data_IF_693836944063
#
_entry.id   IF_693836944063
#
_cell.length_a   1.000
_cell.length_b   1.000
_cell.length_c   1.000
_cell.angle_alpha   90.00
_cell.angle_beta   90.00
_cell.angle_gamma   90.00
#
_symmetry.space_group_name_H-M   'P 1'
#
loop_
_entity.id
_entity.type
_entity.pdbx_description
1 polymer ?
#
# COMPACT_ATOMS: atom_id res chain seq x y z
N UNK A 1 -17.21 32.64 -51.30
CA UNK A 1 -18.04 31.47 -50.80
C UNK A 1 -16.60 30.59 -50.20
N UNK A 2 -16.10 30.76 -48.92
CA UNK A 2 -14.72 30.19 -47.99
C UNK A 2 -15.07 28.75 -47.83
N UNK A 3 -14.15 28.08 -48.70
CA UNK A 3 -14.27 26.36 -48.47
C UNK A 3 -12.17 26.59 -48.51
N UNK A 4 -11.64 26.76 -47.69
CA UNK A 4 -10.24 26.17 -47.02
C UNK A 4 -10.21 25.77 -45.87
N UNK A 5 -10.42 25.01 -45.04
CA UNK A 5 -10.40 24.26 -43.94
C UNK A 5 -9.11 23.82 -43.52
N UNK A 6 -8.97 24.86 -42.01
CA UNK A 6 -7.83 24.88 -41.55
C UNK A 6 -7.33 23.35 -40.95
N UNK A 7 -6.21 23.04 -42.18
CA UNK A 7 -5.36 21.80 -41.27
C UNK A 7 -4.39 22.47 -40.09
N UNK A 8 -4.88 22.82 -38.83
CA UNK A 8 -3.77 23.27 -38.10
C UNK A 8 -3.32 21.76 -37.61
N UNK A 9 -2.00 21.18 -38.45
CA UNK A 9 -1.16 20.51 -37.96
C UNK A 9 -0.52 21.10 -36.52
N UNK A 10 -0.88 20.57 -35.66
CA UNK A 10 -0.21 20.77 -34.28
C UNK A 10 1.50 19.91 -34.24
N UNK A 11 1.94 20.73 -34.36
CA UNK A 11 3.67 20.52 -34.08
C UNK A 11 3.90 20.27 -33.38
N UNK A 12 3.79 18.91 -32.74
CA UNK A 12 4.52 18.41 -31.06
C UNK A 12 6.02 18.86 -31.08
N UNK A 13 6.21 20.19 -29.91
CA UNK A 13 7.63 20.15 -30.13
C UNK A 13 8.33 19.13 -28.84
N UNK A 14 9.33 18.45 -29.17
CA UNK A 14 9.51 17.31 -28.31
C UNK A 14 9.99 17.67 -26.88
N UNK A 15 9.74 18.99 -26.46
CA UNK A 15 8.96 19.66 -25.28
C UNK A 15 8.14 19.24 -24.21
N UNK A 16 6.74 19.38 -25.67
CA UNK A 16 5.54 18.99 -25.52
C UNK A 16 5.15 17.33 -25.16
N UNK A 17 6.18 16.86 -26.19
CA UNK A 17 6.20 15.27 -26.07
C UNK A 17 6.34 15.20 -24.61
N UNK A 18 7.61 15.67 -24.48
CA UNK A 18 8.55 15.00 -22.86
C UNK A 18 7.94 15.59 -21.73
N UNK A 19 6.73 16.70 -21.30
CA UNK A 19 5.91 17.23 -20.71
C UNK A 19 4.73 16.53 -20.63
N UNK A 20 4.19 15.86 -21.76
CA UNK A 20 3.27 15.36 -21.77
C UNK A 20 2.87 13.92 -20.93
N UNK A 21 4.69 13.37 -21.56
CA UNK A 21 5.19 11.86 -20.66
C UNK A 21 5.11 12.29 -19.12
N UNK A 22 5.67 12.69 -19.26
CA UNK A 22 5.60 13.09 -17.41
C UNK A 22 4.67 13.71 -17.06
N UNK A 23 3.83 14.13 -17.32
CA UNK A 23 2.48 14.35 -16.57
C UNK A 23 1.54 12.87 -16.48
N UNK A 24 1.72 11.95 -17.33
CA UNK A 24 1.05 10.63 -17.29
C UNK A 24 1.88 10.02 -16.26
N UNK A 25 3.32 9.86 -16.42
CA UNK A 25 4.07 8.81 -15.30
C UNK A 25 3.95 9.57 -13.95
N UNK A 26 3.78 11.07 -13.38
CA UNK A 26 3.89 11.12 -12.81
C UNK A 26 2.48 10.88 -11.84
N UNK A 27 1.03 11.00 -12.56
CA UNK A 27 -0.41 10.75 -12.21
C UNK A 27 0.34 9.18 -11.74
N UNK A 28 0.33 8.48 -12.35
CA UNK A 28 0.58 6.65 -12.13
C UNK A 28 1.43 6.59 -10.95
N UNK A 29 2.73 7.30 -10.57
CA UNK A 29 3.51 7.26 -9.59
C UNK A 29 3.35 7.65 -8.28
N UNK A 30 2.17 9.21 -8.19
CA UNK A 30 1.84 9.46 -6.80
C UNK A 30 0.63 8.41 -6.50
N UNK A 31 -0.45 7.36 -7.42
CA UNK A 31 -1.17 6.60 -7.02
C UNK A 31 -0.26 5.61 -5.97
N UNK A 32 0.96 4.97 -6.91
CA UNK A 32 1.59 3.78 -6.39
C UNK A 32 1.81 3.90 -5.05
N UNK A 33 2.28 5.31 -4.73
CA UNK A 33 2.87 6.03 -3.76
C UNK A 33 1.68 5.74 -2.37
N UNK A 34 0.58 6.53 -2.77
CA UNK A 34 -0.53 6.53 -1.66
C UNK A 34 -0.50 5.00 -0.77
N UNK A 35 -0.79 3.70 -1.82
CA UNK A 35 -1.09 2.33 -1.64
C UNK A 35 0.43 2.14 -0.88
N UNK A 36 1.13 2.44 -0.91
CA UNK A 36 2.52 1.95 -0.64
C UNK A 36 2.84 2.54 0.19
N UNK A 37 2.68 3.66 0.81
CA UNK A 37 2.40 4.57 2.38
C UNK A 37 1.66 3.45 3.43
N UNK A 38 0.59 3.70 2.49
CA UNK A 38 -0.57 3.46 3.82
C UNK A 38 -0.30 1.87 3.89
N UNK A 39 -0.05 1.16 3.10
CA UNK A 39 0.64 -0.71 3.81
C UNK A 39 2.40 -0.47 4.79
N UNK A 40 3.33 0.68 4.32
CA UNK A 40 4.58 0.66 5.04
C UNK A 40 4.15 1.17 6.34
N UNK A 41 2.73 2.52 6.62
CA UNK A 41 2.45 2.87 8.26
C UNK A 41 1.57 1.96 8.92
N UNK A 42 0.81 1.09 8.11
CA UNK A 42 0.17 -0.02 8.88
C UNK A 42 0.97 -1.16 9.01
N UNK A 43 1.85 -1.27 8.81
CA UNK A 43 2.93 -2.41 9.07
C UNK A 43 3.92 -1.58 10.26
N UNK A 44 4.58 -0.50 9.90
CA UNK A 44 5.54 -0.11 10.86
C UNK A 44 4.72 0.07 12.42
N UNK A 45 3.42 0.45 12.01
CA UNK A 45 2.67 0.76 13.57
C UNK A 45 2.72 -0.72 13.94
N UNK A 46 1.89 -1.36 12.96
CA UNK A 46 1.91 -3.03 13.82
C UNK A 46 3.20 -3.63 14.44
N UNK A 47 4.64 -3.31 13.53
CA UNK A 47 6.04 -3.92 13.94
C UNK A 47 6.55 -3.33 15.33
N UNK A 48 6.18 -1.96 15.49
CA UNK A 48 6.60 -1.10 16.55
C UNK A 48 5.76 -1.87 17.69
N UNK A 49 4.49 -1.90 17.96
CA UNK A 49 4.02 -2.38 18.85
C UNK A 49 4.42 -3.78 18.97
N UNK A 50 4.50 -4.67 18.18
CA UNK A 50 4.57 -6.04 18.49
C UNK A 50 6.37 -5.59 19.47
N UNK A 51 7.46 -5.32 18.73
CA UNK A 51 8.72 -4.77 18.88
C UNK A 51 8.71 -4.05 20.53
N UNK A 52 7.78 -3.37 20.67
CA UNK A 52 7.49 -2.80 22.37
C UNK A 52 7.25 -3.88 23.02
N UNK A 53 6.28 -4.90 22.96
CA UNK A 53 5.84 -5.73 23.46
C UNK A 53 6.82 -6.30 23.88
N UNK A 54 8.26 -7.33 23.16
CA UNK A 54 9.03 -8.01 23.18
C UNK A 54 9.87 -7.42 23.41
N UNK A 55 9.79 -6.01 23.92
CA UNK A 55 11.05 -5.10 24.52
C UNK A 55 10.86 -5.23 25.83
N UNK A 56 9.61 -4.94 26.68
CA UNK A 56 8.88 -5.08 27.83
C UNK A 56 8.82 -6.74 28.46
N UNK A 57 8.50 -7.51 27.41
CA UNK A 57 8.78 -9.00 28.04
C UNK A 57 10.53 -9.01 28.69
N UNK A 58 11.27 -8.66 27.59
CA UNK A 58 12.82 -8.59 28.05
C UNK A 58 13.02 -7.92 29.15
N UNK A 59 12.75 -6.81 29.38
CA UNK A 59 12.72 -5.69 30.85
C UNK A 59 11.79 -6.53 31.88
N UNK A 60 10.83 -7.34 32.04
CA UNK A 60 10.43 -7.59 33.10
C UNK A 60 10.75 -8.86 34.06
N UNK A 61 11.71 -10.03 32.68
CA UNK A 61 13.01 -10.58 33.12
C UNK A 61 13.89 -10.22 33.91
N UNK A 62 14.60 -9.02 34.04
CA UNK A 62 14.90 -8.23 34.83
C UNK A 62 14.75 -7.98 36.42
N UNK A 63 13.21 -7.94 36.84
CA UNK A 63 12.86 -7.57 38.10
C UNK A 63 11.80 -5.98 37.75
N UNK A 64 11.31 -5.88 36.84
CA UNK A 64 10.60 -4.64 36.63
C UNK A 64 8.92 -5.13 36.70
N UNK A 65 7.96 -4.67 37.22
CA UNK A 65 6.73 -4.90 37.82
C UNK A 65 6.45 -3.67 36.39
N UNK A 66 5.76 -4.51 34.97
CA UNK A 66 5.45 -3.95 34.32
C UNK A 66 4.44 -5.20 33.65
N UNK A 67 2.79 -4.89 33.67
CA UNK A 67 1.36 -5.11 33.58
C UNK A 67 1.55 -4.72 32.16
N UNK A 68 1.82 -5.57 31.09
CA UNK A 68 1.20 -5.77 29.41
C UNK A 68 -0.27 -5.66 29.77
N UNK A 69 -0.90 -4.65 29.61
CA UNK A 69 -2.54 -4.61 29.80
C UNK A 69 -2.97 -5.08 28.15
N UNK A 70 -3.95 -6.00 28.64
CA UNK A 70 -4.64 -6.02 27.27
C UNK A 70 -5.16 -5.00 25.88
N UNK A 71 -4.95 -4.24 26.17
CA UNK A 71 -4.97 -2.81 25.33
C UNK A 71 -4.53 -2.35 24.21
N UNK A 72 -2.71 -3.25 24.21
CA UNK A 72 -1.95 -3.21 23.23
C UNK A 72 -2.39 -4.14 21.64
N UNK A 73 -3.11 -5.35 22.23
CA UNK A 73 -3.77 -6.75 21.33
C UNK A 73 -4.73 -5.55 20.55
N UNK A 74 -5.75 -4.41 20.98
CA UNK A 74 -6.95 -4.22 20.63
C UNK A 74 -6.28 -3.06 19.57
N UNK A 75 -5.53 -2.28 19.92
CA UNK A 75 -4.52 -1.33 19.31
C UNK A 75 -3.82 -1.77 17.72
N UNK A 76 -3.15 -2.86 17.88
CA UNK A 76 -2.83 -3.83 17.05
C UNK A 76 -3.77 -4.20 15.95
N UNK A 77 -4.50 -4.89 16.59
CA UNK A 77 -6.14 -5.20 15.66
C UNK A 77 -6.86 -4.21 14.77
N UNK A 78 -7.54 -2.84 15.51
CA UNK A 78 -7.47 -1.58 15.11
C UNK A 78 -6.52 -1.09 13.83
N UNK A 79 -5.44 -0.93 14.10
CA UNK A 79 -4.63 -0.36 13.16
C UNK A 79 -4.72 -1.14 12.08
N UNK A 80 -4.60 -2.42 12.18
CA UNK A 80 -4.86 -3.55 10.67
C UNK A 80 -6.15 -3.28 10.06
N UNK A 81 -7.45 -2.85 10.52
CA UNK A 81 -8.60 -2.81 10.42
C UNK A 81 -8.29 -1.54 9.49
N UNK A 82 -7.70 -0.22 10.25
CA UNK A 82 -7.95 0.63 9.20
C UNK A 82 -6.81 1.09 8.50
N UNK A 83 -5.72 0.16 8.63
CA UNK A 83 -4.78 -0.14 6.91
C UNK A 83 -5.36 -0.82 5.67
N UNK A 84 -6.78 -2.17 6.37
CA UNK A 84 -7.08 -2.49 5.15
C UNK A 84 -8.51 -1.99 4.69
N UNK A 85 -8.62 -0.42 5.28
CA UNK A 85 -10.32 -0.09 4.75
C UNK A 85 -8.87 1.42 3.82
N UNK A 86 -8.03 1.50 4.53
CA UNK A 86 -7.27 2.69 3.73
C UNK A 86 -7.24 2.02 2.35
N UNK A 87 -6.38 0.73 2.03
CA UNK A 87 -6.14 -0.11 1.12
C UNK A 87 -7.10 -0.02 0.40
N UNK A 88 -8.23 -0.32 0.68
CA UNK A 88 -9.80 -0.60 0.08
C UNK A 88 -10.03 0.57 -0.77
N UNK A 89 -9.71 1.60 -0.19
CA UNK A 89 -10.47 3.15 -0.72
C UNK A 89 -9.30 3.50 -1.95
N UNK A 90 -8.10 3.21 -1.49
CA UNK A 90 -6.88 3.71 -2.69
C UNK A 90 -7.08 3.13 -3.65
N UNK A 91 -7.43 1.55 -3.71
CA UNK A 91 -7.89 0.98 -5.04
C UNK A 91 -8.67 1.30 -5.75
N UNK A 92 -9.64 1.02 -4.61
CA UNK A 92 -10.97 1.74 -5.33
C UNK A 92 -11.44 2.70 -6.42
N UNK A 93 -10.46 3.68 -5.78
CA UNK A 93 -10.51 5.16 -6.51
C UNK A 93 -9.51 4.84 -7.77
N UNK A 94 -8.08 3.80 -7.74
CA UNK A 94 -7.58 3.82 -8.64
C UNK A 94 -8.40 3.00 -9.84
N UNK A 95 -9.28 1.95 -10.04
CA UNK A 95 -10.37 1.34 -10.00
C UNK A 95 -11.38 2.38 -11.25
N UNK A 96 -11.82 3.75 -10.62
CA UNK A 96 -12.04 4.75 -11.29
C UNK A 96 -11.80 5.72 -11.91
N UNK A 97 -10.43 5.90 -11.95
CA UNK A 97 -9.13 6.53 -12.72
C UNK A 97 -9.01 5.48 -13.93
N UNK A 98 -9.05 4.25 -13.81
CA UNK A 98 -8.70 3.42 -14.72
C UNK A 98 -9.52 2.93 -15.39
N UNK A 99 -11.02 3.08 -15.26
CA UNK A 99 -12.44 3.21 -15.84
C UNK A 99 -12.85 2.76 -17.07
N UNK A 100 -12.05 3.63 -18.33
CA UNK A 100 -12.32 3.48 -19.78
C UNK A 100 -10.80 2.23 -20.13
N UNK A 101 -9.86 2.81 -19.29
CA UNK A 101 -8.63 1.96 -19.36
C UNK A 101 -9.41 0.26 -19.89
N UNK A 102 -10.19 0.18 -18.53
CA UNK A 102 -10.21 -1.03 -18.03
C UNK A 102 -11.45 -1.89 -19.73
N UNK A 103 -12.44 -0.76 -19.70
CA UNK A 103 -13.53 -1.41 -21.09
C UNK A 103 -12.61 -1.09 -21.84
N UNK A 104 -11.44 -0.50 -22.59
CA UNK A 104 -10.81 -0.71 -23.84
C UNK A 104 -10.37 -2.20 -23.94
N UNK A 105 -9.78 -2.53 -22.67
CA UNK A 105 -9.02 -4.15 -22.12
C UNK A 105 -10.02 -5.13 -23.00
N UNK A 106 -11.40 -4.60 -22.38
CA UNK A 106 -12.61 -5.49 -22.26
C UNK A 106 -13.32 -5.61 -23.88
N UNK A 107 -13.46 -4.72 -24.54
CA UNK A 107 -13.57 -4.84 -25.55
C UNK A 107 -12.86 -5.11 -26.73
N UNK A 108 -11.18 -5.70 -26.27
CA UNK A 108 -10.44 -6.07 -27.32
C UNK A 108 -10.29 -7.29 -27.05
N UNK A 109 -11.28 -8.03 -26.16
CA UNK A 109 -11.23 -9.99 -25.35
C UNK A 109 -10.76 -9.80 -24.55
N UNK A 110 -10.50 -8.75 -23.31
CA UNK A 110 -9.95 -9.25 -21.73
C UNK A 110 -11.25 -10.01 -20.90
N UNK A 111 -10.29 -11.06 -20.44
CA UNK A 111 -11.55 -11.95 -19.73
C UNK A 111 -11.42 -11.16 -18.32
N UNK A 112 -12.48 -10.77 -17.68
CA UNK A 112 -12.96 -10.54 -16.05
C UNK A 112 -11.53 -11.05 -15.39
N UNK A 113 -11.14 -12.50 -15.49
CA UNK A 113 -9.66 -12.99 -14.69
C UNK A 113 -8.71 -12.20 -15.01
N UNK A 114 -8.40 -11.99 -16.63
CA UNK A 114 -7.22 -10.76 -16.38
C UNK A 114 -7.50 -9.90 -15.50
N UNK A 115 -8.35 -8.77 -15.64
CA UNK A 115 -8.15 -7.89 -15.34
C UNK A 115 -7.94 -8.22 -13.40
N UNK A 116 -8.88 -8.96 -12.82
CA UNK A 116 -8.71 -8.89 -11.75
C UNK A 116 -6.86 -9.63 -10.92
N UNK A 117 -6.30 -10.77 -12.43
CA UNK A 117 -5.09 -10.94 -12.01
C UNK A 117 -4.05 -9.98 -11.69
N UNK A 118 -4.67 -8.81 -12.77
CA UNK A 118 -3.48 -7.36 -12.56
C UNK A 118 -3.82 -6.85 -11.45
N UNK A 119 -4.67 -6.76 -10.75
CA UNK A 119 -4.92 -5.49 -9.70
C UNK A 119 -3.92 -6.35 -8.66
N UNK A 120 -4.28 -7.67 -8.41
CA UNK A 120 -3.94 -8.71 -7.47
C UNK A 120 -2.33 -9.02 -7.59
N UNK A 121 -1.55 -8.60 -8.60
CA UNK A 121 -0.12 -8.58 -8.86
C UNK A 121 0.41 -7.40 -8.38
N UNK A 122 -0.36 -6.67 -9.10
CA UNK A 122 -0.07 -4.91 -8.35
C UNK A 122 0.43 -4.87 -7.11
N UNK A 123 -1.46 -5.28 -6.57
CA UNK A 123 -1.23 -5.19 -4.89
C UNK A 123 0.05 -5.99 -4.09
N UNK A 124 0.47 -7.01 -4.67
CA UNK A 124 1.47 -8.29 -4.38
C UNK A 124 2.15 -7.24 -4.23
N UNK A 125 3.19 -6.58 -5.48
CA UNK A 125 4.02 -5.94 -5.42
C UNK A 125 4.58 -4.59 -4.55
N UNK A 126 3.56 -4.07 -4.25
CA UNK A 126 3.14 -3.02 -3.34
C UNK A 126 3.33 -3.87 -1.74
N UNK A 127 2.55 -4.96 -1.49
CA UNK A 127 2.59 -5.32 -0.07
C UNK A 127 3.83 -5.69 0.10
N UNK A 128 5.01 -6.67 -0.91
CA UNK A 128 5.88 -6.70 -0.29
C UNK A 128 7.05 -5.23 -0.24
N UNK A 129 6.97 -4.30 -0.76
CA UNK A 129 7.95 -3.24 -0.91
C UNK A 129 7.44 -2.56 0.46
N UNK A 130 6.07 -2.68 0.79
CA UNK A 130 5.59 -1.50 1.98
C UNK A 130 5.56 -2.31 2.86
N UNK A 131 4.95 -3.61 2.83
CA UNK A 131 5.54 -4.44 4.41
C UNK A 131 7.21 -4.45 4.73
N UNK A 132 8.02 -4.29 3.48
CA UNK A 132 9.82 -4.51 4.41
C UNK A 132 9.62 -3.18 4.37
N UNK A 133 9.45 -2.00 3.79
CA UNK A 133 9.40 -0.68 4.29
C UNK A 133 9.05 -0.16 5.66
N UNK A 134 7.62 -0.42 6.02
CA UNK A 134 6.71 -0.55 7.00
C UNK A 134 7.74 -1.10 8.56
N UNK A 135 8.14 -2.76 8.00
CA UNK A 135 8.82 -3.18 9.00
C UNK A 135 10.18 -2.83 9.19
N UNK A 136 11.25 -1.61 8.42
CA UNK A 136 12.28 -0.76 8.65
C UNK A 136 11.90 -0.28 9.41
N UNK A 137 11.16 1.00 9.00
CA UNK A 137 10.57 2.16 9.48
C UNK A 137 9.77 1.59 11.27
N UNK A 138 9.06 0.64 11.15
CA UNK A 138 8.46 0.17 12.73
C UNK A 138 9.47 -0.23 13.49
N UNK A 139 11.04 -0.88 13.01
CA UNK A 139 12.39 -1.39 13.62
C UNK A 139 13.07 0.22 14.44
N UNK A 140 12.83 0.91 13.74
CA UNK A 140 13.44 2.52 13.64
C UNK A 140 12.85 3.14 15.04
N UNK A 141 11.00 3.16 14.69
CA UNK A 141 10.22 3.81 15.66
C UNK A 141 10.46 3.36 17.22
N UNK A 142 10.78 1.49 17.37
CA UNK A 142 10.67 1.30 18.15
C UNK A 142 11.91 1.10 19.00
N UNK A 143 13.06 1.29 18.12
CA UNK A 143 14.60 1.63 18.67
C UNK A 143 14.65 3.05 19.50
N UNK A 144 13.92 3.70 18.74
CA UNK A 144 14.06 5.48 18.97
C UNK A 144 13.08 5.80 20.43
N UNK A 145 11.96 4.84 20.24
CA UNK A 145 11.18 4.90 21.47
C UNK A 145 11.87 4.28 22.88
N UNK A 146 12.23 3.08 22.84
CA UNK A 146 13.17 2.51 23.73
C UNK A 146 14.43 3.02 24.24
N UNK A 147 14.93 3.79 23.17
CA UNK A 147 16.33 4.46 23.51
C UNK A 147 16.07 5.36 24.46
N UNK A 148 14.97 6.01 24.10
CA UNK A 148 14.56 7.70 24.80
C UNK A 148 14.11 6.94 26.64
N UNK A 149 13.93 6.16 26.16
CA UNK A 149 12.42 5.73 27.71
C UNK A 149 13.28 4.63 28.64
N UNK A 150 14.08 4.20 28.10
CA UNK A 150 14.90 3.15 29.01
C UNK A 150 16.46 3.01 29.35
N UNK A 151 17.23 3.88 28.05
CA UNK A 151 18.09 4.21 27.58
C UNK A 151 18.91 3.15 26.71
N UNK A 152 20.05 3.29 26.30
CA UNK A 152 20.64 3.10 25.50
C UNK A 152 21.21 1.63 25.73
N UNK A 153 21.46 1.54 27.09
CA UNK A 153 22.04 0.52 27.47
C UNK A 153 21.56 -0.85 27.39
N UNK A 154 20.02 -1.00 27.12
CA UNK A 154 19.12 -2.01 27.09
C UNK A 154 18.65 -2.58 25.82
N UNK A 155 19.17 -1.70 24.33
CA UNK A 155 19.31 -2.68 23.53
C UNK A 155 19.55 -3.68 23.11
N UNK A 156 20.38 -4.35 24.03
CA UNK A 156 21.43 -5.47 23.86
C UNK A 156 20.28 -6.56 24.18
N UNK A 157 19.74 -6.56 25.12
CA UNK A 157 18.70 -7.68 25.55
C UNK A 157 17.83 -8.18 24.30
N UNK A 158 17.28 -7.96 23.54
CA UNK A 158 16.93 -8.38 22.38
C UNK A 158 17.68 -9.27 21.27
N UNK A 159 17.19 -10.70 21.29
CA UNK A 159 17.98 -11.68 20.77
C UNK A 159 17.39 -10.94 19.43
N UNK A 160 18.48 -11.39 18.33
CA UNK A 160 18.75 -11.27 17.15
C UNK A 160 17.37 -11.96 16.04
N UNK A 161 17.42 -12.99 16.87
CA UNK A 161 15.78 -13.59 16.10
C UNK A 161 14.18 -12.80 16.28
N UNK A 162 13.99 -12.30 16.91
CA UNK A 162 13.09 -11.40 17.24
C UNK A 162 12.51 -10.95 16.14
N UNK A 163 13.83 -10.06 15.93
CA UNK A 163 13.34 -8.42 14.58
C UNK A 163 13.15 -9.98 13.27
N UNK A 164 13.82 -11.13 13.11
CA UNK A 164 14.01 -11.41 11.70
C UNK A 164 12.94 -12.42 11.77
N UNK A 165 12.15 -12.63 12.99
CA UNK A 165 10.79 -13.72 12.96
C UNK A 165 9.99 -12.54 12.33
N UNK A 166 9.62 -11.14 13.12
CA UNK A 166 8.91 -10.43 12.92
C UNK A 166 8.66 -10.01 11.33
N UNK A 167 9.93 -9.85 10.97
CA UNK A 167 10.25 -9.40 9.37
C UNK A 167 9.46 -10.40 8.75
N UNK A 168 9.63 -11.84 8.77
CA UNK A 168 8.76 -12.33 8.27
C UNK A 168 7.21 -12.51 8.57
N UNK A 169 6.79 -12.19 9.65
CA UNK A 169 5.20 -11.90 10.25
C UNK A 169 4.64 -10.81 9.31
N UNK A 170 5.84 -9.75 9.20
CA UNK A 170 5.36 -8.36 8.71
C UNK A 170 5.05 -8.28 7.40
N UNK A 171 5.95 -9.32 6.45
CA UNK A 171 5.88 -9.61 4.91
C UNK A 171 4.56 -10.31 5.10
N UNK A 172 4.41 -11.37 5.85
CA UNK A 172 2.95 -12.49 5.67
C UNK A 172 1.63 -11.64 6.12
N UNK A 173 1.78 -10.93 6.81
CA UNK A 173 0.79 -10.27 7.29
C UNK A 173 0.28 -8.62 6.34
N UNK A 174 1.38 -8.20 5.64
CA UNK A 174 1.23 -7.25 4.62
C UNK A 174 0.69 -7.66 3.54
N UNK A 175 1.24 -9.10 2.84
CA UNK A 175 0.65 -9.71 1.48
C UNK A 175 -0.77 -10.04 1.92
N UNK A 176 -1.02 -10.81 3.00
CA UNK A 176 -2.45 -11.30 3.57
C UNK A 176 -3.49 -10.38 3.63
N UNK A 177 -3.19 -9.21 4.23
CA UNK A 177 -4.27 -8.13 4.41
C UNK A 177 -4.31 -7.37 3.35
N UNK A 178 -3.20 -7.06 2.37
CA UNK A 178 -3.61 -6.41 0.92
C UNK A 178 -3.97 -7.11 0.01
N UNK A 179 -3.67 -8.52 -0.15
CA UNK A 179 -5.04 -9.01 -1.11
C UNK A 179 -6.19 -9.09 -0.63
N UNK A 180 -6.44 -9.43 0.51
CA UNK A 180 -8.00 -9.26 1.34
C UNK A 180 -8.43 -7.87 0.68
N UNK A 181 -7.99 -7.08 1.06
CA UNK A 181 -8.20 -5.27 0.85
C UNK A 181 -8.83 -5.29 -0.73
N UNK A 182 -8.01 -6.17 -1.56
CA UNK A 182 -7.42 -6.06 -2.89
C UNK A 182 -8.96 -6.74 -3.49
N UNK A 183 -9.08 -7.91 -3.02
CA UNK A 183 -10.15 -8.50 -3.62
C UNK A 183 -11.66 -7.99 -3.80
N UNK A 184 -12.09 -7.57 -3.09
CA UNK A 184 -13.53 -6.59 -3.55
C UNK A 184 -13.35 -5.62 -4.29
N UNK A 185 -12.61 -4.81 -4.38
CA UNK A 185 -12.93 -3.81 -5.68
C UNK A 185 -12.08 -4.44 -6.99
N UNK A 186 -11.11 -5.20 -6.87
CA UNK A 186 -10.81 -5.90 -8.04
C UNK A 186 -11.98 -6.19 -8.50
N UNK A 187 -12.61 -7.50 -7.60
CA UNK A 187 -13.80 -7.99 -8.62
C UNK A 187 -14.49 -7.11 -8.98
N UNK A 188 -14.77 -5.88 -8.16
CA UNK A 188 -16.11 -4.86 -9.02
C UNK A 188 -15.61 -4.23 -10.15
N UNK A 189 -14.10 -3.75 -10.38
CA UNK A 189 -13.40 -3.67 -11.39
C UNK A 189 -13.51 -4.74 -12.52
N UNK A 190 -13.27 -5.78 -12.90
CA UNK A 190 -13.50 -6.94 -13.64
C UNK A 190 -14.61 -7.44 -13.86
N UNK A 191 -16.07 -7.34 -12.96
CA UNK A 191 -17.57 -6.78 -13.70
C UNK A 191 -17.68 -5.67 -14.40
N UNK A 192 -16.51 -4.73 -14.60
CA UNK A 192 -17.50 -3.35 -15.33
C UNK A 192 -18.27 -3.79 -16.64
N UNK A 193 -19.05 -2.96 -17.43
CA UNK A 193 -19.54 -3.08 -18.72
C UNK A 193 -18.73 -2.19 -19.04
N UNK A 194 -18.22 -3.21 -20.44
CA UNK A 194 -17.35 -2.31 -21.48
C UNK A 194 -17.94 -1.26 -22.07
N UNK A 195 -19.60 -1.15 -22.34
CA UNK A 195 -20.72 -0.15 -22.98
C UNK A 195 -20.54 0.94 -22.28
N UNK A 196 -20.64 0.55 -21.12
CA UNK A 196 -20.59 1.75 -20.04
C UNK A 196 -19.10 2.59 -19.79
N UNK A 197 -18.70 1.88 -19.44
CA UNK A 197 -17.03 1.84 -19.37
C UNK A 197 -16.46 3.44 -20.90
N UNK A 198 -17.22 2.90 -21.84
CA UNK A 198 -16.93 4.00 -23.03
C UNK A 198 -17.95 5.13 -23.16
N UNK A 199 -19.06 4.81 -22.92
CA UNK A 199 -20.33 6.18 -22.79
C UNK A 199 -20.09 7.28 -21.68
N UNK A 200 -18.66 6.99 -20.96
CA UNK A 200 -18.14 8.04 -19.43
C UNK A 200 -17.22 9.03 -20.39
N UNK A 201 -18.89 9.62 -21.05
CA UNK A 201 -17.81 11.19 -20.62
C UNK A 201 -18.53 12.03 -19.59
N UNK A 202 -17.23 12.14 -19.41
CA UNK A 202 -16.96 13.69 -18.22
C UNK A 202 -16.13 14.50 -18.66
#
# INVERSE_FOLDING_TARGET
>A
MDEKDERKRITFSLVDAARLGYDNVKRRFNRASLNLMAIALGIAFFSSLYLMDAFLGAYTQVGGEVRVEGYQYGLMIVSLVVCAVSITNSILITVYERYKEIGTMKCLGALDQHVLKLFLVESFILAILGGSLGFFMGLIAATLFCAITMGFGHLSMLPLSVPLLLFGKSILISVTLSTIATIYPAYKAAKLDPVEALRYEV
#
